data_IF_466832311670
#
_entry.id   IF_466832311670
#
_cell.length_a   1.000
_cell.length_b   1.000
_cell.length_c   1.000
_cell.angle_alpha   90.00
_cell.angle_beta   90.00
_cell.angle_gamma   90.00
#
_symmetry.space_group_name_H-M   'P 1'
#
loop_
_entity.id
_entity.type
_entity.pdbx_description
1 polymer ?
#
# COMPACT_ATOMS: atom_id res chain seq x y z
N UNK A 1 -12.44 11.48 18.99
CA UNK A 1 -12.56 11.67 17.46
C UNK A 1 -11.22 12.37 17.06
N UNK A 2 -10.70 11.40 15.88
CA UNK A 2 -9.86 12.20 15.26
C UNK A 2 -9.73 13.53 14.56
N UNK A 3 -8.65 14.15 14.39
CA UNK A 3 -8.87 15.81 13.10
C UNK A 3 -9.40 15.20 11.89
N UNK A 4 -10.54 16.08 11.63
CA UNK A 4 -10.98 15.58 9.77
C UNK A 4 -10.03 15.89 9.09
N UNK A 5 -9.03 15.09 8.29
CA UNK A 5 -8.24 15.51 7.43
C UNK A 5 -8.24 15.26 5.35
N UNK A 6 -7.66 16.01 4.96
CA UNK A 6 -7.18 16.00 3.49
C UNK A 6 -6.02 15.75 3.12
N UNK A 7 -4.94 15.07 1.76
CA UNK A 7 -4.18 15.10 1.96
C UNK A 7 -3.86 16.21 0.72
N UNK A 8 -2.94 17.34 0.86
CA UNK A 8 -2.68 18.21 -0.18
C UNK A 8 -3.05 17.89 -0.96
N UNK A 9 -3.69 18.35 -2.42
CA UNK A 9 -3.99 18.10 -3.84
C UNK A 9 -2.69 17.97 -4.60
N UNK A 10 -1.67 18.62 -4.34
CA UNK A 10 -0.83 18.36 -5.24
C UNK A 10 -0.43 16.72 -5.30
N UNK A 11 -0.42 16.37 -3.89
CA UNK A 11 0.06 14.59 -3.84
C UNK A 11 -0.90 14.15 -4.35
N UNK A 12 -2.05 14.73 -4.49
CA UNK A 12 -3.06 13.44 -4.81
C UNK A 12 -2.78 13.56 -6.81
N UNK A 13 -2.62 14.87 -7.46
CA UNK A 13 -2.35 15.21 -8.54
C UNK A 13 -1.20 14.13 -8.89
N UNK A 14 -0.29 14.11 -8.17
CA UNK A 14 1.12 13.33 -8.45
C UNK A 14 0.59 11.74 -8.53
N UNK A 15 0.14 11.32 -7.74
CA UNK A 15 -0.20 9.93 -7.66
C UNK A 15 -1.19 9.55 -8.56
N UNK A 16 -2.12 10.80 -9.32
CA UNK A 16 -3.22 10.66 -10.80
C UNK A 16 -1.73 10.48 -11.84
N UNK A 17 -1.26 11.01 -11.79
CA UNK A 17 -0.23 11.39 -12.70
C UNK A 17 1.00 9.78 -13.25
N UNK A 18 1.18 9.72 -11.96
CA UNK A 18 1.85 8.31 -11.26
C UNK A 18 0.96 6.81 -11.80
N UNK A 19 0.40 7.21 -11.54
CA UNK A 19 -1.28 6.08 -11.63
C UNK A 19 -1.09 6.13 -13.58
N UNK A 20 -1.60 7.02 -13.55
CA UNK A 20 -1.41 6.93 -15.32
C UNK A 20 -0.61 6.89 -16.62
N UNK A 21 0.67 7.36 -15.93
CA UNK A 21 2.34 6.32 -15.95
C UNK A 21 2.21 4.98 -16.36
N UNK A 22 1.92 4.53 -15.01
CA UNK A 22 2.20 2.73 -14.73
C UNK A 22 0.84 2.62 -13.66
N UNK A 23 0.23 2.35 -14.65
CA UNK A 23 -1.74 1.98 -14.28
C UNK A 23 -1.66 0.55 -13.37
N UNK A 24 -0.39 -0.35 -14.30
CA UNK A 24 -0.56 -1.61 -12.98
C UNK A 24 0.28 -1.62 -12.16
N UNK A 25 1.07 -0.61 -11.88
CA UNK A 25 2.15 -0.70 -10.86
C UNK A 25 1.41 -0.93 -9.52
N UNK A 26 2.37 -1.79 -9.10
CA UNK A 26 2.00 -2.10 -7.36
C UNK A 26 1.59 -0.79 -6.39
N UNK A 27 0.90 -0.84 -5.81
CA UNK A 27 0.52 0.21 -4.82
C UNK A 27 0.80 0.15 -3.33
N UNK A 28 1.08 -0.76 -3.04
CA UNK A 28 0.90 -2.27 -1.73
C UNK A 28 2.15 -0.84 -0.29
N UNK A 29 2.55 -0.39 -0.82
CA UNK A 29 3.66 0.86 0.06
C UNK A 29 2.96 2.53 -0.03
N UNK A 30 1.72 2.77 -1.04
CA UNK A 30 1.23 3.88 -1.10
C UNK A 30 0.52 4.30 0.59
N UNK A 31 1.17 5.44 1.04
CA UNK A 31 1.01 5.81 2.26
C UNK A 31 0.22 7.39 2.03
N UNK A 32 -0.44 7.48 2.59
CA UNK A 32 -1.12 9.18 3.15
C UNK A 32 -1.26 9.55 4.41
N UNK A 33 -2.17 9.31 5.28
CA UNK A 33 -2.32 9.01 6.97
C UNK A 33 -1.15 8.58 7.21
N UNK A 34 -0.42 8.89 8.90
CA UNK A 34 -0.12 7.94 9.81
C UNK A 34 -0.82 7.11 10.39
N UNK A 35 -0.63 5.95 10.83
CA UNK A 35 -1.46 5.15 11.80
C UNK A 35 -1.29 5.82 13.31
N UNK A 36 -2.63 5.21 14.17
CA UNK A 36 -2.67 6.01 15.81
C UNK A 36 -1.25 5.68 16.63
N UNK A 37 0.03 5.27 15.63
CA UNK A 37 0.95 4.89 16.60
C UNK A 37 2.29 6.05 16.08
N UNK A 38 1.81 6.21 14.42
CA UNK A 38 2.48 7.73 14.08
C UNK A 38 2.17 9.43 14.37
N UNK A 39 1.34 9.03 15.24
CA UNK A 39 -0.08 10.16 15.32
C UNK A 39 1.24 11.07 16.37
N UNK A 40 1.86 10.36 17.21
CA UNK A 40 2.14 10.42 18.53
C UNK A 40 3.81 11.09 17.89
N UNK A 41 4.26 10.85 17.04
CA UNK A 41 5.59 12.11 16.53
C UNK A 41 4.80 12.94 15.63
N UNK A 42 6.37 13.93 15.71
CA UNK A 42 5.83 15.07 14.33
C UNK A 42 6.79 14.03 12.85
N UNK A 43 5.73 14.02 12.18
CA UNK A 43 5.58 13.51 10.60
C UNK A 43 4.46 14.17 9.88
N UNK A 44 5.07 14.65 8.41
CA UNK A 44 3.68 14.51 7.61
C UNK A 44 3.06 14.19 7.23
N UNK A 45 2.85 13.00 7.58
CA UNK A 45 1.82 11.82 7.48
C UNK A 45 0.75 12.20 8.50
N UNK A 46 1.03 13.19 9.34
CA UNK A 46 0.35 13.51 10.23
C UNK A 46 -0.86 15.04 9.88
N UNK A 47 -2.01 15.31 10.23
CA UNK A 47 -2.37 16.72 9.60
C UNK A 47 -1.86 17.58 10.27
N UNK A 48 -1.61 18.93 9.61
CA UNK A 48 -0.79 19.87 10.36
C UNK A 48 -2.36 21.09 10.82
N UNK A 49 -1.61 22.03 11.04
CA UNK A 49 -2.74 22.80 11.40
C UNK A 49 -3.22 23.74 10.64
N UNK A 50 -2.79 23.73 9.17
CA UNK A 50 -3.20 24.54 7.95
C UNK A 50 -4.79 23.82 8.05
N UNK A 51 -5.75 24.85 7.90
CA UNK A 51 -7.39 24.30 7.49
C UNK A 51 -7.66 24.80 6.19
N UNK A 52 -8.09 23.68 5.44
CA UNK A 52 -9.06 24.30 4.15
C UNK A 52 -10.32 24.96 5.20
N UNK A 53 -10.76 25.82 3.85
CA UNK A 53 -12.33 26.14 4.17
C UNK A 53 -13.49 25.52 4.85
N UNK A 54 -13.08 24.20 4.27
CA UNK A 54 -13.84 23.37 4.64
C UNK A 54 -13.66 22.64 5.94
N UNK A 55 -12.76 23.48 7.01
CA UNK A 55 -12.60 22.43 8.21
C UNK A 55 -11.29 21.48 8.96
N UNK A 56 -10.79 21.27 7.57
CA UNK A 56 -10.03 19.94 7.49
C UNK A 56 -8.60 20.20 7.69
N UNK A 57 -8.09 19.77 8.17
CA UNK A 57 -6.60 19.76 8.19
C UNK A 57 -5.49 18.96 6.97
N UNK A 58 -4.49 19.77 6.74
CA UNK A 58 -4.01 19.17 5.56
C UNK A 58 -2.77 18.20 5.86
N UNK A 59 -2.98 17.10 5.32
CA UNK A 59 -1.65 16.19 5.54
C UNK A 59 -0.72 16.46 4.11
N UNK A 60 0.49 16.46 4.69
CA UNK A 60 1.55 16.99 3.65
C UNK A 60 2.87 15.77 3.02
N UNK A 61 2.33 15.10 3.58
CA UNK A 61 3.08 13.26 2.96
C UNK A 61 2.51 12.81 1.98
N UNK A 62 3.16 12.22 1.52
CA UNK A 62 2.66 10.70 0.31
C UNK A 62 3.58 9.91 0.03
N UNK A 63 3.62 8.62 0.18
CA UNK A 63 4.40 7.59 -0.27
C UNK A 63 3.90 6.99 -1.20
N UNK A 64 4.86 6.18 -2.33
CA UNK A 64 4.45 5.99 -4.02
C UNK A 64 5.38 4.62 -3.68
N UNK A 65 4.68 3.53 -3.77
CA UNK A 65 5.22 2.06 -3.95
C UNK A 65 6.64 1.99 -4.52
N UNK A 66 7.65 1.82 -4.60
CA UNK A 66 9.06 1.02 -5.56
C UNK A 66 8.27 -0.46 -6.18
N UNK A 67 7.67 -0.83 -7.16
CA UNK A 67 7.88 -1.34 -8.01
C UNK A 67 8.47 -1.81 -9.53
N UNK A 68 9.63 -2.07 -9.37
CA UNK A 68 10.65 -2.51 -10.18
C UNK A 68 9.88 -3.28 -11.20
N UNK A 69 9.94 -2.85 -12.77
CA UNK A 69 9.15 -2.81 -13.45
C UNK A 69 8.24 -2.13 -14.36
N UNK A 70 7.53 -1.71 -12.93
CA UNK A 70 6.02 -0.73 -13.26
C UNK A 70 6.72 0.77 -13.02
N UNK A 71 6.92 1.17 -11.42
CA UNK A 71 7.48 2.23 -11.18
C UNK A 71 8.44 2.06 -10.30
N UNK A 72 9.61 2.41 -11.00
CA UNK A 72 11.24 2.68 -10.32
C UNK A 72 11.16 3.85 -9.23
N UNK A 73 11.72 3.59 -8.00
CA UNK A 73 11.76 4.69 -7.24
C UNK A 73 12.71 5.71 -6.75
N UNK A 74 13.81 4.99 -7.55
CA UNK A 74 14.60 6.09 -8.06
C UNK A 74 14.30 6.84 -9.42
N UNK A 75 13.98 6.24 -10.43
CA UNK A 75 13.34 7.11 -11.27
C UNK A 75 12.24 8.39 -10.86
N UNK A 76 11.46 7.81 -10.03
CA UNK A 76 10.64 8.79 -9.64
C UNK A 76 11.34 9.84 -8.63
N UNK A 77 12.12 9.17 -7.90
CA UNK A 77 13.01 10.52 -6.74
C UNK A 77 13.90 11.01 -7.94
N UNK A 78 14.48 10.71 -9.05
CA UNK A 78 14.95 11.78 -10.00
C UNK A 78 13.96 12.94 -10.79
N UNK A 79 13.13 12.00 -10.99
CA UNK A 79 12.23 13.24 -12.21
C UNK A 79 12.03 14.33 -11.03
N UNK A 80 11.25 14.00 -9.64
CA UNK A 80 11.21 15.00 -8.39
C UNK A 80 12.19 16.00 -8.33
N UNK A 81 13.22 15.49 -8.30
CA UNK A 81 15.04 16.12 -7.26
C UNK A 81 15.11 17.07 -8.68
N UNK A 82 15.02 16.80 -9.63
CA UNK A 82 15.57 17.14 -11.02
C UNK A 82 14.62 18.62 -11.28
N UNK A 83 13.45 18.87 -11.67
CA UNK A 83 12.76 19.52 -11.44
C UNK A 83 12.28 20.65 -10.04
N UNK A 84 13.08 20.10 -9.28
CA UNK A 84 12.83 20.64 -7.68
C UNK A 84 11.22 21.83 -7.54
N UNK A 85 10.20 20.94 -7.77
CA UNK A 85 8.86 21.65 -7.99
C UNK A 85 8.84 22.49 -6.77
N UNK A 86 8.83 23.95 -6.78
CA UNK A 86 8.49 24.84 -5.68
C UNK A 86 7.76 24.49 -4.31
N UNK A 87 6.42 23.47 -4.41
CA UNK A 87 5.55 22.84 -3.70
C UNK A 87 6.78 21.53 -2.82
N UNK A 88 7.81 20.44 -3.74
CA UNK A 88 8.56 20.37 -2.29
C UNK A 88 9.09 20.96 -1.38
N UNK A 89 8.61 19.84 -0.19
CA UNK A 89 10.36 20.35 1.32
C UNK A 89 10.95 19.19 1.33
N UNK A 90 10.68 18.03 1.08
CA UNK A 90 11.87 17.06 1.06
C UNK A 90 11.55 15.66 0.24
N UNK A 91 12.45 14.88 0.01
CA UNK A 91 12.23 13.56 -0.74
C UNK A 91 12.89 12.57 0.25
N UNK A 92 12.37 11.16 0.74
CA UNK A 92 12.97 10.30 1.02
C UNK A 92 13.34 9.37 0.51
N UNK A 93 14.13 8.80 -0.38
CA UNK A 93 14.05 7.43 -1.51
C UNK A 93 15.89 6.36 -0.75
N UNK A 94 15.39 5.17 -0.54
CA UNK A 94 16.90 4.44 -0.47
C UNK A 94 17.90 4.91 0.49
N UNK A 95 17.26 4.90 1.52
CA UNK A 95 18.20 5.18 2.63
C UNK A 95 18.86 7.06 2.71
N UNK A 96 18.46 7.50 1.84
CA UNK A 96 18.45 9.11 1.59
C UNK A 96 17.38 10.14 1.71
N UNK A 97 17.87 11.43 1.87
CA UNK A 97 17.11 12.38 1.86
C UNK A 97 17.45 13.35 0.71
N UNK A 98 16.82 14.05 0.17
CA UNK A 98 17.10 15.05 -0.91
C UNK A 98 15.88 16.53 -0.11
N UNK A 99 16.93 17.81 -0.03
CA UNK A 99 16.14 18.85 0.13
C UNK A 99 16.79 20.08 -1.01
N UNK A 100 15.40 20.64 -1.05
CA UNK A 100 15.73 21.58 -2.13
C UNK A 100 16.93 22.55 -1.53
N UNK A 101 17.64 22.88 -2.78
CA UNK A 101 18.96 23.99 -2.24
C UNK A 101 20.09 22.86 -1.45
N UNK A 102 19.75 22.04 -0.73
CA UNK A 102 20.59 21.02 -0.31
C UNK A 102 21.10 19.92 -0.84
N UNK A 103 20.38 19.25 -1.38
CA UNK A 103 20.53 18.20 -2.38
C UNK A 103 20.63 17.00 -1.52
N UNK A 104 20.98 15.79 -1.75
CA UNK A 104 21.11 14.70 -1.24
C UNK A 104 22.16 14.26 0.01
N UNK A 105 21.60 13.89 1.03
CA UNK A 105 22.26 13.26 2.72
C UNK A 105 21.39 12.00 2.49
N UNK A 106 22.42 11.05 3.89
CA UNK A 106 22.33 10.11 4.03
C UNK A 106 20.85 10.09 5.25
N UNK A 107 19.74 9.58 4.97
CA UNK A 107 18.56 9.86 6.12
C UNK A 107 19.37 9.09 7.48
N UNK A 108 19.00 9.23 8.32
CA UNK A 108 18.97 9.40 9.61
C UNK A 108 17.74 9.78 10.96
N UNK A 109 16.37 9.65 10.14
CA UNK A 109 14.98 10.13 10.58
C UNK A 109 14.39 9.11 11.29
N UNK A 110 14.68 8.05 10.95
CA UNK A 110 14.01 7.15 11.62
C UNK A 110 14.42 5.54 11.05
N UNK A 111 13.71 4.31 11.68
CA UNK A 111 13.95 2.59 11.51
C UNK A 111 13.77 2.41 10.05
N UNK A 112 12.77 2.89 8.96
CA UNK A 112 12.17 3.03 7.65
C UNK A 112 13.26 3.06 6.74
N UNK A 113 13.52 2.12 6.06
CA UNK A 113 14.48 2.80 5.07
C UNK A 113 14.51 3.26 4.20
N UNK A 114 12.96 3.27 3.67
CA UNK A 114 12.36 3.60 2.32
C UNK A 114 13.38 3.43 1.00
N UNK A 115 13.25 1.85 1.49
CA UNK A 115 13.23 1.06 -0.23
C UNK A 115 12.61 0.72 -1.00
N UNK A 116 11.01 0.69 -0.07
CA UNK A 116 9.96 -0.23 -0.80
C UNK A 116 8.72 1.36 -1.20
N UNK A 117 9.22 2.29 -0.94
CA UNK A 117 8.29 3.65 -1.61
C UNK A 117 9.57 4.79 -1.36
N UNK A 118 8.99 5.65 -2.50
CA UNK A 118 9.53 6.78 -2.49
C UNK A 118 8.88 7.58 -1.61
N UNK A 119 9.16 8.62 -0.73
CA UNK A 119 8.50 9.49 0.93
C UNK A 119 8.62 10.79 0.28
N UNK A 120 7.40 11.79 -0.71
CA UNK A 120 7.23 12.95 -0.85
C UNK A 120 6.48 13.71 0.13
N UNK A 121 6.83 14.86 0.52
CA UNK A 121 6.39 15.84 1.39
C UNK A 121 6.50 17.32 0.86
N UNK A 122 5.17 17.72 0.74
CA UNK A 122 5.35 18.96 0.36
C UNK A 122 5.24 20.36 1.64
N UNK A 123 5.47 21.61 1.19
CA UNK A 123 5.54 22.61 2.26
C UNK A 123 3.57 22.71 2.53
N UNK A 124 3.67 23.25 4.05
CA UNK A 124 2.54 22.92 4.27
C UNK A 124 2.11 24.57 3.74
N UNK A 125 0.23 24.70 3.53
CA UNK A 125 -0.37 25.36 3.23
C UNK A 125 -0.99 25.59 2.07
N UNK A 126 -1.37 26.59 1.14
CA UNK A 126 -2.24 26.75 -0.01
C UNK A 126 -1.26 26.29 -1.23
N UNK A 127 0.32 26.38 -0.96
CA UNK A 127 1.08 26.05 -2.02
C UNK A 127 0.66 24.48 -2.43
N UNK A 128 0.81 23.85 -1.07
CA UNK A 128 0.29 22.31 -1.53
C UNK A 128 -0.44 21.85 -2.40
N UNK A 129 -2.11 22.93 -2.03
CA UNK A 129 -3.13 22.77 -2.79
C UNK A 129 -3.33 23.07 -3.96
N UNK A 130 -2.47 23.57 -4.91
CA UNK A 130 -2.36 23.71 -6.25
C UNK A 130 -2.15 22.29 -6.97
N UNK A 131 -3.00 22.33 -8.29
CA UNK A 131 -3.28 21.27 -8.90
C UNK A 131 -2.32 21.03 -9.95
N UNK A 132 -1.60 22.47 -10.10
CA UNK A 132 -0.87 22.50 -11.06
C UNK A 132 -0.46 20.79 -11.63
N UNK A 133 0.14 20.34 -12.73
CA UNK A 133 0.95 19.26 -12.67
C UNK A 133 2.33 19.25 -12.57
N UNK A 134 2.94 17.65 -11.94
CA UNK A 134 4.07 17.80 -11.71
C UNK A 134 4.75 17.67 -12.98
N UNK A 135 5.87 18.57 -13.26
CA UNK A 135 6.80 18.22 -14.36
C UNK A 135 7.42 16.70 -14.11
N UNK A 136 6.73 15.29 -14.65
CA UNK A 136 8.06 14.12 -14.71
C UNK A 136 8.85 14.07 -16.16
N UNK A 137 8.76 15.48 -16.59
CA UNK A 137 9.57 15.04 -17.74
C UNK A 137 8.73 15.29 -19.34
N UNK A 138 9.57 14.89 -20.28
CA UNK A 138 8.50 14.30 -21.39
C UNK A 138 7.27 12.87 -20.97
N UNK A 139 6.17 13.13 -21.78
CA UNK A 139 5.38 12.15 -21.90
C UNK A 139 6.02 11.19 -23.09
N UNK A 140 6.20 9.80 -22.30
CA UNK A 140 6.99 8.91 -23.01
C UNK A 140 8.40 9.01 -22.54
N UNK A 141 9.33 9.44 -22.00
CA UNK A 141 10.41 9.28 -21.43
C UNK A 141 11.13 8.20 -20.69
N UNK A 142 11.37 7.08 -21.26
CA UNK A 142 11.01 5.61 -20.56
C UNK A 142 11.57 5.68 -19.13
N UNK A 143 11.08 4.83 -18.24
CA UNK A 143 11.21 4.43 -17.13
C UNK A 143 12.04 3.41 -17.73
N UNK A 144 13.34 2.85 -16.80
CA UNK A 144 14.37 1.75 -17.22
C UNK A 144 13.51 0.69 -17.50
N UNK A 145 14.30 0.15 -18.79
CA UNK A 145 13.58 -1.41 -19.45
C UNK A 145 13.27 -2.38 -18.37
N UNK A 146 11.81 -2.48 -18.38
CA UNK A 146 11.13 -2.87 -17.83
C UNK A 146 11.75 -4.40 -18.05
N UNK A 147 12.18 -5.55 -17.18
CA UNK A 147 12.38 -7.07 -17.30
C UNK A 147 11.25 -7.40 -17.67
N UNK A 148 10.91 -8.95 -18.36
CA UNK A 148 9.72 -9.20 -18.51
C UNK A 148 8.64 -9.62 -17.43
N UNK A 149 7.70 -8.76 -17.56
CA UNK A 149 6.84 -9.11 -16.83
C UNK A 149 6.17 -10.75 -16.64
N UNK A 150 5.88 -11.13 -15.68
CA UNK A 150 5.04 -12.31 -15.47
C UNK A 150 3.40 -11.90 -15.58
N UNK A 151 2.50 -12.17 -16.50
CA UNK A 151 1.08 -12.09 -16.99
C UNK A 151 0.33 -12.32 -16.00
N UNK A 152 -0.34 -11.49 -14.92
CA UNK A 152 -1.49 -11.69 -14.49
C UNK A 152 -2.27 -10.27 -14.14
N UNK A 153 -3.32 -10.25 -13.90
CA UNK A 153 -3.77 -8.44 -13.80
C UNK A 153 -4.88 -8.81 -12.11
N UNK A 154 -4.23 -7.66 -11.65
CA UNK A 154 -4.60 -7.88 -10.14
C UNK A 154 -5.86 -7.00 -10.02
N UNK A 155 -7.44 -7.82 -9.87
CA UNK A 155 -8.16 -7.45 -9.86
C UNK A 155 -9.29 -6.64 -8.71
N UNK A 156 -8.74 -6.86 -7.53
CA UNK A 156 -8.97 -6.14 -6.43
C UNK A 156 -7.92 -5.70 -5.38
N UNK A 157 -8.20 -4.12 -5.02
CA UNK A 157 -7.15 -3.75 -4.44
C UNK A 157 -7.97 -2.99 -3.05
N UNK A 158 -7.59 -3.06 -1.24
CA UNK A 158 -7.44 -2.29 -0.61
C UNK A 158 -9.36 -1.75 -0.03
N UNK A 159 -10.21 -2.05 -0.55
CA UNK A 159 -11.29 -2.27 0.41
C UNK A 159 -12.21 -3.72 0.47
N UNK A 160 -11.27 -4.47 0.45
CA UNK A 160 -10.83 -6.20 1.13
C UNK A 160 -10.64 -6.35 2.17
N UNK A 161 -10.27 -5.30 3.03
CA UNK A 161 -9.23 -6.06 3.85
C UNK A 161 -10.08 -6.62 5.13
N UNK A 162 -10.15 -7.69 5.54
CA UNK A 162 -10.91 -8.32 6.09
C UNK A 162 -10.01 -8.10 7.67
N UNK A 163 -10.55 -8.31 8.53
CA UNK A 163 -9.95 -8.70 10.30
C UNK A 163 -10.65 -9.70 10.57
N UNK A 164 -9.28 -10.17 11.02
CA UNK A 164 -9.54 -11.53 12.23
C UNK A 164 -9.35 -11.29 13.53
N UNK A 165 -10.42 -10.97 14.63
CA UNK A 165 -10.61 -10.79 15.84
C UNK A 165 -9.62 -11.26 16.31
N UNK A 166 -8.72 -11.14 17.80
CA UNK A 166 -7.91 -11.52 18.01
C UNK A 166 -9.02 -13.12 19.31
N UNK A 167 -8.44 -13.83 19.14
CA UNK A 167 -8.84 -15.31 19.86
C UNK A 167 -7.51 -15.84 20.44
N UNK A 168 -7.36 -16.30 21.66
CA UNK A 168 -6.48 -17.07 22.25
C UNK A 168 -6.70 -18.63 22.02
N UNK A 169 -8.58 -18.70 21.60
CA UNK A 169 -8.72 -20.00 21.36
C UNK A 169 -9.13 -20.78 20.33
N UNK A 170 -9.44 -21.78 19.63
CA UNK A 170 -9.29 -21.98 18.36
C UNK A 170 -10.79 -21.27 17.70
N UNK A 171 -10.99 -20.54 16.86
CA UNK A 171 -11.84 -19.71 15.98
C UNK A 171 -11.67 -19.47 14.87
N UNK A 172 -12.84 -19.32 13.99
CA UNK A 172 -13.08 -19.40 12.46
C UNK A 172 -13.50 -18.20 12.25
N UNK A 173 -13.16 -17.59 10.52
CA UNK A 173 -13.86 -16.70 10.26
C UNK A 173 -14.22 -17.21 8.14
N UNK A 174 -15.23 -16.71 7.90
CA UNK A 174 -15.27 -16.94 6.75
C UNK A 174 -15.16 -15.67 5.66
N UNK A 175 -14.22 -15.60 4.58
CA UNK A 175 -13.92 -14.49 3.58
C UNK A 175 -14.68 -14.76 2.65
N UNK A 176 -15.67 -13.60 2.17
CA UNK A 176 -16.24 -14.20 0.42
C UNK A 176 -15.22 -13.48 -0.57
N UNK A 177 -14.96 -14.37 -1.51
CA UNK A 177 -13.81 -14.10 -2.47
C UNK A 177 -14.00 -13.85 -3.74
N UNK A 178 -13.78 -13.37 -4.83
CA UNK A 178 -14.05 -13.59 -6.41
C UNK A 178 -13.90 -14.97 -6.74
N UNK A 179 -15.10 -15.38 -7.08
CA UNK A 179 -14.78 -17.21 -7.93
C UNK A 179 -14.23 -16.75 -9.30
N UNK A 180 -14.33 -15.55 -10.13
CA UNK A 180 -13.78 -15.51 -11.37
C UNK A 180 -12.24 -15.61 -11.05
N UNK A 181 -11.74 -15.06 -10.34
CA UNK A 181 -10.48 -14.59 -10.16
C UNK A 181 -9.54 -16.27 -8.97
N UNK A 182 -8.58 -16.32 -9.69
CA UNK A 182 -7.14 -16.40 -8.42
C UNK A 182 -6.79 -15.24 -7.23
N UNK A 183 -6.97 -15.79 -6.33
CA UNK A 183 -6.70 -15.05 -5.10
C UNK A 183 -5.54 -15.58 -4.45
N UNK A 184 -5.01 -14.16 -3.70
CA UNK A 184 -4.04 -14.48 -2.72
C UNK A 184 -4.33 -14.15 -1.36
N UNK A 185 -4.01 -14.33 -0.20
CA UNK A 185 -4.68 -14.05 1.01
C UNK A 185 -3.19 -13.68 1.93
N UNK A 186 -3.14 -12.89 1.95
CA UNK A 186 -1.84 -11.79 2.79
C UNK A 186 -2.10 -11.51 4.06
N UNK A 187 -1.35 -11.80 4.90
CA UNK A 187 -1.97 -12.05 6.68
C UNK A 187 -0.83 -10.56 6.67
N UNK A 188 -1.28 -9.65 7.29
CA UNK A 188 -0.21 -8.78 8.39
C UNK A 188 -0.41 -9.07 9.55
N UNK A 189 -0.20 -10.04 10.34
CA UNK A 189 -0.04 -9.94 11.89
C UNK A 189 1.63 -9.56 12.56
N UNK A 190 1.05 -8.81 13.83
CA UNK A 190 2.24 -8.29 14.40
C UNK A 190 2.52 -9.70 15.57
N UNK A 191 1.78 -10.76 15.45
CA UNK A 191 1.38 -11.88 16.34
C UNK A 191 1.46 -13.26 15.43
N UNK A 192 2.50 -14.56 15.96
CA UNK A 192 2.25 -15.54 15.12
C UNK A 192 0.67 -16.00 15.46
N UNK A 193 0.09 -16.25 13.92
CA UNK A 193 -1.14 -16.77 13.81
C UNK A 193 -1.36 -18.39 13.91
N UNK A 194 -1.96 -19.19 14.48
CA UNK A 194 -1.68 -20.77 15.18
C UNK A 194 -3.46 -21.33 14.40
N UNK A 195 -3.58 -22.22 13.18
CA UNK A 195 -4.53 -22.28 12.49
C UNK A 195 -3.98 -23.11 11.19
N UNK A 196 -4.83 -24.25 10.96
CA UNK A 196 -5.03 -25.75 10.31
C UNK A 196 -5.60 -25.33 9.21
N UNK A 197 -6.62 -25.25 9.24
CA UNK A 197 -7.31 -25.56 7.49
C UNK A 197 -8.24 -24.28 6.83
N UNK A 198 -7.99 -24.49 5.79
CA UNK A 198 -8.56 -23.32 4.60
C UNK A 198 -9.12 -24.06 3.69
N UNK A 199 -10.69 -23.84 3.62
CA UNK A 199 -11.84 -24.13 3.01
C UNK A 199 -12.42 -23.86 1.96
N UNK A 200 -11.66 -24.03 0.55
CA UNK A 200 -11.73 -23.58 -0.62
C UNK A 200 -13.48 -23.71 -1.00
N UNK A 201 -14.64 -23.44 -0.22
CA UNK A 201 -16.10 -23.45 -1.15
C UNK A 201 -16.55 -22.75 -2.99
N UNK A 202 -17.13 -23.67 -3.25
CA UNK A 202 -17.86 -23.18 -4.37
C UNK A 202 -18.83 -23.38 -4.96
N UNK A 203 -19.76 -23.10 -5.41
CA UNK A 203 -21.46 -23.55 -5.85
C UNK A 203 -21.39 -24.31 -7.25
N UNK A 204 -19.91 -24.22 -8.05
CA UNK A 204 -19.85 -24.98 -9.28
C UNK A 204 -19.04 -26.57 -9.31
N UNK A 205 -20.40 -27.60 -9.57
CA UNK A 205 -19.68 -29.04 -9.54
C UNK A 205 -18.47 -29.01 -10.27
N UNK A 206 -17.71 -29.90 -9.58
CA UNK A 206 -16.28 -30.09 -9.66
C UNK A 206 -15.26 -28.77 -9.92
N UNK A 207 -15.47 -27.64 -9.53
CA UNK A 207 -14.48 -26.87 -9.04
C UNK A 207 -13.81 -26.71 -7.56
N UNK A 208 -13.42 -25.55 -7.16
CA UNK A 208 -12.69 -25.86 -5.48
C UNK A 208 -12.51 -26.88 -4.94
N UNK A 209 -12.01 -27.04 -3.69
CA UNK A 209 -11.79 -28.00 -3.01
C UNK A 209 -12.85 -29.18 -2.66
N UNK A 210 -14.25 -28.93 -3.00
CA UNK A 210 -15.34 -29.73 -2.43
C UNK A 210 -15.30 -29.37 -0.55
N UNK A 211 -14.93 -28.72 -0.07
CA UNK A 211 -15.09 -29.10 1.01
C UNK A 211 -13.87 -29.55 1.74
N UNK A 212 -13.02 -29.93 1.06
CA UNK A 212 -11.63 -31.38 1.54
C UNK A 212 -10.87 -29.74 2.07
N UNK A 213 -9.96 -30.28 2.90
CA UNK A 213 -9.41 -28.89 3.39
C UNK A 213 -7.99 -28.75 3.12
N UNK A 214 -7.39 -27.73 2.46
CA UNK A 214 -6.29 -27.42 2.26
C UNK A 214 -4.99 -27.50 3.41
N UNK A 215 -4.82 -28.74 3.82
CA UNK A 215 -4.34 -28.43 5.26
C UNK A 215 -3.05 -27.08 5.32
N UNK A 216 -3.27 -26.54 5.78
CA UNK A 216 -2.56 -25.40 6.47
C UNK A 216 -1.70 -25.30 7.55
N UNK A 217 -0.55 -25.12 7.97
CA UNK A 217 0.29 -25.12 8.54
C UNK A 217 -0.20 -24.01 9.62
N UNK A 218 0.57 -24.72 10.96
CA UNK A 218 0.03 -24.08 12.04
C UNK A 218 0.60 -23.01 12.36
N UNK A 219 1.39 -22.45 11.31
CA UNK A 219 1.89 -20.80 11.82
C UNK A 219 2.32 -19.57 10.59
N UNK A 220 1.38 -18.98 10.53
CA UNK A 220 1.61 -17.58 9.16
C UNK A 220 2.38 -16.59 10.36
N UNK A 221 3.37 -16.32 8.93
CA UNK A 221 4.52 -15.27 9.11
C UNK A 221 3.25 -13.83 8.61
N UNK A 222 3.75 -12.92 8.85
CA UNK A 222 3.57 -11.42 8.28
C UNK A 222 4.49 -11.21 7.09
N UNK A 223 3.03 -10.84 5.87
CA UNK A 223 3.73 -11.13 4.61
C UNK A 223 3.20 -11.97 3.98
N UNK A 224 3.05 -13.67 4.47
CA UNK A 224 3.14 -14.59 4.19
C UNK A 224 1.98 -14.55 2.93
N UNK A 225 1.87 -15.18 1.82
CA UNK A 225 1.16 -15.46 0.67
C UNK A 225 0.78 -16.60 0.60
N UNK A 226 -1.21 -16.69 0.92
CA UNK A 226 -1.60 -17.90 0.36
C UNK A 226 -2.38 -18.02 -1.01
N UNK A 227 -2.42 -19.26 -1.30
CA UNK A 227 -2.88 -19.03 -2.59
C UNK A 227 -4.00 -19.48 -2.75
N UNK A 228 -5.38 -19.03 -3.08
CA UNK A 228 -6.15 -19.66 -3.34
C UNK A 228 -6.82 -19.79 -4.59
N UNK A 229 -7.22 -20.69 -4.96
CA UNK A 229 -7.99 -21.17 -7.03
C UNK A 229 -8.56 -20.18 -7.09
N UNK A 230 -8.98 -20.14 -8.60
CA UNK A 230 -9.68 -19.80 -9.32
C UNK A 230 -11.15 -20.80 -9.07
N UNK A 231 -12.25 -20.04 -9.06
CA UNK A 231 -13.79 -20.71 -8.30
C UNK A 231 -14.26 -20.52 -6.90
N UNK A 232 -13.17 -20.46 -6.65
CA UNK A 232 -13.45 -20.12 -4.95
C UNK A 232 -14.47 -19.39 -5.01
N UNK A 233 -15.64 -19.44 -4.17
CA UNK A 233 -16.40 -17.96 -3.16
C UNK A 233 -16.37 -17.47 -2.60
N UNK A 234 -16.16 -18.66 -1.06
CA UNK A 234 -15.70 -18.45 -0.47
C UNK A 234 -14.58 -19.35 0.55
N UNK A 235 -14.17 -18.13 1.27
CA UNK A 235 -11.92 -18.93 2.45
C UNK A 235 -12.82 -19.35 3.87
N UNK A 236 -13.01 -20.08 4.47
CA UNK A 236 -13.18 -20.47 5.66
C UNK A 236 -11.58 -20.30 6.46
N UNK A 237 -11.26 -19.92 7.39
CA UNK A 237 -9.90 -19.59 8.18
C UNK A 237 -9.90 -20.23 9.56
N UNK A 238 -10.03 -21.40 9.68
CA UNK A 238 -9.88 -21.54 11.27
C UNK A 238 -8.42 -21.27 12.02
N UNK A 239 -8.76 -20.56 13.09
CA UNK A 239 -7.06 -19.75 13.68
C UNK A 239 -7.38 -19.25 15.12
N UNK A 240 -6.20 -18.97 15.58
CA UNK A 240 -5.76 -18.70 17.19
C UNK A 240 -4.64 -17.51 16.80
N UNK A 241 -5.37 -16.20 17.42
CA UNK A 241 -3.83 -15.32 17.19
C UNK A 241 -4.14 -14.07 18.56
N UNK A 242 -2.95 -14.07 18.93
CA UNK A 242 -3.08 -13.33 20.66
C UNK A 242 -3.29 -11.52 20.28
N UNK A 243 -3.65 -11.02 18.88
CA UNK A 243 -3.94 -9.72 18.22
C UNK A 243 -4.58 -9.92 17.18
N UNK A 244 -6.05 -8.97 16.60
CA UNK A 244 -6.03 -8.91 15.67
C UNK A 244 -5.72 -8.71 14.24
N UNK A 245 -6.01 -9.44 13.40
CA UNK A 245 -5.00 -9.73 11.98
C UNK A 245 -5.65 -9.28 10.95
N UNK A 246 -5.13 -8.48 10.40
CA UNK A 246 -5.51 -8.00 8.71
C UNK A 246 -5.12 -8.67 7.72
N UNK A 247 -6.09 -9.26 6.87
CA UNK A 247 -6.01 -10.23 5.95
C UNK A 247 -6.56 -9.35 4.53
N UNK A 248 -5.32 -9.27 3.97
CA UNK A 248 -5.65 -8.52 2.50
C UNK A 248 -6.10 -9.58 1.32
N UNK A 249 -7.39 -9.30 0.81
CA UNK A 249 -7.52 -10.16 -0.42
C UNK A 249 -7.31 -9.62 -2.04
N UNK A 250 -5.90 -10.36 -2.26
CA UNK A 250 -5.59 -9.86 -3.56
C UNK A 250 -5.80 -10.89 -5.02
N UNK A 251 -7.10 -9.95 -5.63
CA UNK A 251 -7.44 -10.90 -6.53
C UNK A 251 -6.20 -11.15 -8.17
N UNK A 252 -6.25 -12.32 -8.69
CA UNK A 252 -5.09 -12.35 -9.61
C UNK A 252 -6.26 -12.80 -11.11
N UNK A 253 -6.13 -11.96 -12.28
CA UNK A 253 -6.65 -12.91 -13.28
C UNK A 253 -5.23 -13.43 -14.23
#
# INVERSE_FOLDING_TARGET
MGKPWYVAHSLDILLGQVNALEPDRSRVSDGSIGDADHSARLSDHNPNDYRRGDGRFQVCARDFTHDPGDLDGQWLADRLTTHADPRLKYLIWNRRIWTPGIGWKPYTGGPNPHTSHVHVSVVAGSRADSTVLWNLGAAGAPNPPNPPRPTGRILMTEDNVATLPASMDTTYEVLAVPPAAQVSLIFAAKTVIYGGHLYNWTPVPGKGTGGDPGRWRTEVQEGEEIRIPRGTSKVHIEYSCASPVSVFIQAIA
#
